data_IF_963705051800
#
_entry.id   IF_963705051800
#
_cell.length_a   1.000
_cell.length_b   1.000
_cell.length_c   1.000
_cell.angle_alpha   90.00
_cell.angle_beta   90.00
_cell.angle_gamma   90.00
#
_symmetry.space_group_name_H-M   'P 1'
#
loop_
_entity.id
_entity.type
_entity.pdbx_description
1 polymer ?
#
# COMPACT_ATOMS: atom_id res chain seq x y z
N UNK A 1 -5.38 -10.53 13.64
CA UNK A 1 -4.17 -10.91 12.64
C UNK A 1 -4.30 -11.96 11.53
N UNK A 2 -4.72 -13.21 12.32
CA UNK A 2 -5.52 -14.45 11.73
C UNK A 2 -5.32 -14.62 10.01
N UNK A 3 -6.00 -13.40 9.77
CA UNK A 3 -5.80 -14.13 8.13
C UNK A 3 -4.95 -12.69 7.28
N UNK A 4 -3.85 -12.65 7.75
CA UNK A 4 -2.92 -11.21 7.26
C UNK A 4 -2.38 -11.84 5.72
N UNK A 5 -1.85 -13.20 6.10
CA UNK A 5 -0.80 -13.96 5.31
C UNK A 5 -1.74 -14.58 4.06
N UNK A 6 -3.76 -14.76 4.40
CA UNK A 6 -4.42 -15.34 3.38
C UNK A 6 -4.87 -14.11 2.42
N UNK A 7 -4.76 -12.50 3.22
CA UNK A 7 -5.17 -11.23 2.32
C UNK A 7 -4.48 -11.36 1.62
N UNK A 8 -2.69 -11.04 2.31
CA UNK A 8 -1.20 -11.00 1.22
C UNK A 8 -1.42 -11.82 -0.09
N UNK A 9 -1.55 -13.02 0.13
CA UNK A 9 -1.75 -14.05 -0.84
C UNK A 9 -2.68 -14.20 -1.68
N UNK A 10 -3.70 -13.16 -1.86
CA UNK A 10 -4.97 -12.92 -2.79
C UNK A 10 -4.22 -11.89 -3.80
N UNK A 11 -3.24 -11.09 -3.73
CA UNK A 11 -2.78 -10.46 -4.75
C UNK A 11 -1.72 -10.59 -5.68
N UNK A 12 -1.83 -10.15 -6.72
CA UNK A 12 -0.55 -10.48 -7.39
C UNK A 12 0.98 -10.17 -7.01
N UNK A 13 1.64 -10.32 -6.31
CA UNK A 13 2.80 -10.11 -5.60
C UNK A 13 4.23 -9.96 -6.96
N UNK A 14 5.24 -8.94 -6.10
CA UNK A 14 6.42 -8.81 -6.57
C UNK A 14 6.89 -9.82 -7.76
N UNK A 15 7.27 -9.68 -8.63
CA UNK A 15 8.02 -10.16 -10.31
C UNK A 15 6.68 -11.55 -10.49
N UNK A 16 6.03 -11.27 -10.53
CA UNK A 16 4.64 -12.87 -10.85
C UNK A 16 4.44 -13.70 -10.17
N UNK A 17 5.23 -13.51 -8.63
CA UNK A 17 4.73 -14.47 -7.11
C UNK A 17 3.34 -14.06 -6.81
N UNK A 18 2.68 -15.59 -6.20
CA UNK A 18 1.65 -15.06 -5.58
C UNK A 18 2.21 -14.70 -4.11
N UNK A 19 1.36 -13.41 -4.01
CA UNK A 19 1.05 -12.72 -2.88
C UNK A 19 1.59 -11.38 -2.60
N UNK A 20 1.29 -10.53 -2.08
CA UNK A 20 2.05 -9.12 -1.52
C UNK A 20 3.15 -9.71 -0.02
N UNK A 21 3.63 -8.45 0.14
CA UNK A 21 4.87 -8.64 1.43
C UNK A 21 4.65 -7.03 1.57
N UNK A 22 4.93 -7.10 2.93
CA UNK A 22 5.15 -5.57 3.80
C UNK A 22 6.58 -5.40 3.74
N UNK A 23 7.42 -4.16 4.39
CA UNK A 23 8.55 -3.79 4.79
C UNK A 23 9.03 -4.99 5.64
N UNK A 24 10.26 -4.87 5.85
CA UNK A 24 10.76 -6.07 6.52
C UNK A 24 11.11 -5.40 8.14
N UNK A 25 10.48 -6.53 9.31
CA UNK A 25 10.02 -5.84 10.64
C UNK A 25 8.83 -5.11 10.43
N UNK A 26 8.20 -5.23 9.64
CA UNK A 26 7.39 -3.53 9.71
C UNK A 26 5.99 -5.14 11.08
N UNK A 27 5.32 -3.74 11.75
CA UNK A 27 4.18 -3.89 12.64
C UNK A 27 2.92 -3.94 11.83
N UNK A 28 1.90 -4.93 11.53
CA UNK A 28 0.62 -4.42 11.06
C UNK A 28 -0.29 -3.74 12.59
N UNK A 29 -0.89 -2.48 11.92
CA UNK A 29 -1.34 -1.43 13.00
C UNK A 29 -2.93 -1.95 12.97
N UNK A 30 -3.56 -2.29 11.68
CA UNK A 30 -5.08 -2.52 11.06
C UNK A 30 -4.88 -3.30 9.63
N UNK A 31 -6.07 -4.22 9.93
CA UNK A 31 -6.47 -4.93 8.48
C UNK A 31 -8.09 -4.04 8.15
N UNK A 32 -8.41 -3.63 7.02
CA UNK A 32 -9.82 -3.93 6.79
C UNK A 32 -10.26 -3.69 5.37
N UNK A 33 -11.24 -4.10 5.14
CA UNK A 33 -11.34 -4.05 3.49
C UNK A 33 -12.07 -2.73 3.07
N UNK A 34 -11.70 -2.62 1.38
CA UNK A 34 -11.75 -1.50 1.02
C UNK A 34 -12.92 -1.38 -0.05
N UNK A 35 -14.03 -1.03 1.32
CA UNK A 35 -15.29 -0.96 0.85
C UNK A 35 -15.64 -0.23 -0.16
N UNK A 36 -15.50 1.24 0.07
CA UNK A 36 -15.66 1.97 -1.31
C UNK A 36 -14.99 1.82 -2.61
N UNK A 37 -13.78 1.16 -2.82
CA UNK A 37 -13.78 0.80 -4.12
C UNK A 37 -14.51 -0.61 -4.24
N UNK A 38 -14.60 -1.26 -3.53
CA UNK A 38 -16.02 -2.46 -3.84
C UNK A 38 -17.14 -2.12 -4.57
N UNK A 39 -17.56 -1.16 -3.89
CA UNK A 39 -18.94 -0.48 -4.22
C UNK A 39 -18.93 0.42 -5.05
N UNK A 40 -17.71 1.18 -5.84
CA UNK A 40 -17.43 1.87 -7.44
C UNK A 40 -17.08 0.72 -8.12
N UNK A 41 -16.49 -0.50 -8.23
CA UNK A 41 -16.39 -1.37 -9.18
C UNK A 41 -16.91 -2.61 -8.85
N UNK A 42 -18.10 -2.98 -9.43
CA UNK A 42 -19.00 -4.19 -9.46
C UNK A 42 -18.39 -5.73 -9.48
N UNK A 43 -17.86 -6.59 -8.66
CA UNK A 43 -17.56 -7.96 -8.52
C UNK A 43 -15.86 -7.20 -8.04
N UNK A 44 -15.30 -6.45 -7.66
CA UNK A 44 -14.22 -5.62 -7.07
C UNK A 44 -14.24 -6.61 -5.76
N UNK A 45 -12.97 -6.75 -5.12
CA UNK A 45 -12.62 -6.41 -3.78
C UNK A 45 -11.10 -5.30 -3.68
N UNK A 46 -11.25 -5.58 -2.38
CA UNK A 46 -9.99 -4.85 -2.12
C UNK A 46 -9.78 -4.91 -0.20
N UNK A 47 -8.42 -4.63 0.06
CA UNK A 47 -7.90 -4.52 1.43
C UNK A 47 -6.90 -3.49 1.80
N UNK A 48 -7.25 -2.89 3.17
CA UNK A 48 -5.80 -2.03 3.30
C UNK A 48 -5.17 -2.19 4.26
N UNK A 49 -4.19 -2.74 4.23
CA UNK A 49 -3.33 -2.82 5.26
C UNK A 49 -2.31 -1.96 5.91
N UNK A 50 -2.35 -1.03 7.12
CA UNK A 50 -1.88 -0.03 7.73
C UNK A 50 -0.66 -0.66 8.79
N UNK A 51 0.65 -0.28 8.62
CA UNK A 51 1.83 -0.88 9.03
C UNK A 51 2.59 0.54 9.50
N UNK A 52 3.04 0.15 10.16
CA UNK A 52 4.68 0.72 10.84
C UNK A 52 6.15 0.13 10.40
N UNK A 53 7.09 0.73 9.89
CA UNK A 53 8.33 -0.19 9.77
C UNK A 53 9.20 1.13 10.06
N UNK A 54 10.59 0.77 10.01
CA UNK A 54 12.20 1.51 10.07
C UNK A 54 11.63 2.24 9.01
N UNK A 55 12.51 3.32 8.81
CA UNK A 55 12.71 4.50 7.33
C UNK A 55 13.50 3.47 6.31
N UNK A 56 14.69 2.57 7.18
CA UNK A 56 15.73 2.09 5.88
C UNK A 56 14.50 0.69 5.52
N UNK A 57 13.76 0.05 6.24
CA UNK A 57 12.72 -1.36 6.15
C UNK A 57 12.13 -0.26 4.80
N UNK A 58 11.09 0.48 4.47
CA UNK A 58 10.54 1.65 3.51
C UNK A 58 11.56 1.23 2.77
N UNK A 59 12.42 2.27 2.72
CA UNK A 59 13.28 2.50 2.00
C UNK A 59 13.47 1.32 0.74
N UNK A 60 14.15 0.75 1.58
CA UNK A 60 14.30 -0.44 0.64
C UNK A 60 13.17 -1.60 -0.12
N UNK A 61 11.74 -2.01 0.77
CA UNK A 61 10.57 -2.17 0.13
C UNK A 61 10.74 -1.62 -0.59
N UNK A 62 10.45 -0.06 -1.12
CA UNK A 62 10.23 0.88 -2.42
C UNK A 62 10.69 0.65 -3.35
N UNK A 63 12.37 0.24 -3.17
CA UNK A 63 13.41 0.07 -3.97
C UNK A 63 13.67 -1.28 -4.86
N UNK A 64 13.16 -2.63 -4.13
CA UNK A 64 12.86 -3.53 -4.70
C UNK A 64 11.32 -3.67 -5.17
N UNK A 65 10.67 -3.21 -5.15
CA UNK A 65 9.40 -3.63 -5.21
C UNK A 65 8.47 -2.64 -6.34
N UNK A 66 9.03 -1.14 -6.25
CA UNK A 66 8.89 -0.06 -7.05
C UNK A 66 9.22 0.17 -8.30
N UNK A 67 8.82 1.06 -9.13
CA UNK A 67 10.09 1.63 -10.26
C UNK A 67 10.48 2.46 -9.68
N UNK A 68 10.28 2.68 -8.53
CA UNK A 68 11.11 4.15 -7.85
C UNK A 68 12.15 3.49 -6.99
N UNK A 69 13.24 4.38 -6.82
CA UNK A 69 14.49 4.32 -5.73
C UNK A 69 13.78 5.01 -4.14
N UNK A 70 14.30 4.09 -2.83
CA UNK A 70 13.47 4.70 -1.88
C UNK A 70 14.57 6.07 -1.18
N UNK A 71 15.91 5.96 -1.53
CA UNK A 71 16.69 6.99 -1.49
C UNK A 71 15.96 8.09 -1.92
N UNK A 72 14.99 8.72 -2.82
CA UNK A 72 14.61 9.77 -3.19
C UNK A 72 12.99 10.21 -3.12
N UNK A 73 12.92 9.41 -2.02
CA UNK A 73 11.33 9.68 -2.02
C UNK A 73 11.16 11.26 -1.26
N UNK A 74 12.16 11.54 -0.12
CA UNK A 74 12.01 12.81 0.19
C UNK A 74 11.72 14.28 -0.74
N UNK A 75 12.57 13.84 -2.23
CA UNK A 75 12.34 14.87 -2.89
C UNK A 75 11.33 14.79 -3.61
N UNK A 76 10.44 13.76 -3.67
CA UNK A 76 9.94 13.20 -4.97
C UNK A 76 8.38 14.09 -3.95
N UNK A 77 7.27 14.41 -5.19
CA UNK A 77 6.29 15.39 -5.09
C UNK A 77 5.08 14.56 -3.96
N UNK A 78 4.11 14.90 -3.01
CA UNK A 78 3.59 14.55 -2.46
C UNK A 78 2.00 13.87 -3.43
N UNK A 79 1.50 12.78 -2.70
CA UNK A 79 0.83 11.88 -3.42
C UNK A 79 -0.25 13.06 -3.88
N UNK A 80 -1.01 12.71 -4.90
CA UNK A 80 -2.45 13.61 -5.54
C UNK A 80 -3.89 13.28 -4.65
N UNK A 81 -4.37 14.43 -3.80
CA UNK A 81 -5.27 13.83 -3.04
C UNK A 81 -6.25 13.61 -3.76
N UNK A 82 -6.54 14.22 -4.83
CA UNK A 82 -7.94 13.90 -5.85
C UNK A 82 -7.56 12.61 -6.75
N UNK A 83 -6.85 11.79 -6.48
CA UNK A 83 -6.26 10.42 -7.35
C UNK A 83 -7.76 9.19 -6.78
N UNK A 84 -8.34 9.05 -7.64
CA UNK A 84 -9.23 7.61 -7.67
C UNK A 84 -8.38 6.26 -6.79
N UNK A 85 -7.06 6.41 -5.78
CA UNK A 85 -6.72 5.18 -5.18
C UNK A 85 -6.84 5.35 -3.44
N UNK A 86 -7.40 6.22 -2.95
CA UNK A 86 -7.34 6.72 -1.67
C UNK A 86 -8.74 6.47 -1.18
N UNK A 87 -9.55 6.86 -1.61
CA UNK A 87 -10.84 6.53 -1.16
C UNK A 87 -11.30 5.68 -0.05
N UNK A 88 -10.33 4.38 0.36
CA UNK A 88 -10.37 4.24 1.57
C UNK A 88 -9.43 4.64 2.69
N UNK A 89 -8.47 5.10 2.35
CA UNK A 89 -8.38 5.84 2.94
C UNK A 89 -8.41 7.40 3.51
N UNK A 90 -8.25 8.15 4.60
CA UNK A 90 -8.39 9.45 5.13
C UNK A 90 -7.11 10.04 5.10
N UNK A 91 -6.67 10.57 3.82
CA UNK A 91 -5.48 11.61 3.62
C UNK A 91 -5.35 12.98 4.31
N UNK A 92 -6.23 13.17 4.50
CA UNK A 92 -6.25 14.47 5.69
C UNK A 92 -5.49 14.09 7.08
N UNK A 93 -5.70 12.90 6.99
CA UNK A 93 -4.41 12.60 8.43
C UNK A 93 -3.28 11.83 8.14
N UNK A 94 -2.79 12.26 6.94
CA UNK A 94 -1.18 11.79 6.27
C UNK A 94 -0.51 13.11 6.03
N UNK A 95 0.42 13.24 6.71
CA UNK A 95 1.72 14.11 6.69
C UNK A 95 2.24 13.94 5.71
N UNK A 96 2.35 14.94 4.18
CA UNK A 96 3.32 15.09 3.42
C UNK A 96 3.39 13.29 2.27
N UNK A 97 2.15 13.14 1.91
CA UNK A 97 1.90 11.29 1.77
C UNK A 97 2.81 11.24 0.18
N UNK A 98 3.30 9.99 0.11
CA UNK A 98 4.07 9.75 -0.79
C UNK A 98 3.46 8.34 -1.42
N UNK A 99 3.04 7.96 -2.85
CA UNK A 99 2.51 7.06 -2.97
C UNK A 99 3.08 6.08 -4.59
N UNK A 100 2.98 4.74 -4.72
CA UNK A 100 3.51 4.51 -5.90
C UNK A 100 2.11 3.00 -6.06
N UNK A 101 2.02 2.92 -7.33
CA UNK A 101 1.13 1.73 -7.89
C UNK A 101 2.14 1.06 -8.34
N UNK A 102 1.72 -0.45 -8.36
CA UNK A 102 2.35 -1.58 -8.73
C UNK A 102 1.90 -2.73 -8.48
N UNK A 103 1.37 -3.49 -9.91
CA UNK A 103 0.69 -4.97 -9.79
C UNK A 103 -0.54 -4.79 -9.29
N UNK A 104 -1.29 -5.24 -8.41
CA UNK A 104 -2.06 -5.15 -7.87
C UNK A 104 -2.68 -4.34 -6.35
N UNK A 105 -1.47 -3.13 -6.35
CA UNK A 105 -1.43 -2.62 -5.35
C UNK A 105 -0.76 -0.91 -5.25
N UNK A 106 -1.73 -0.56 -4.20
CA UNK A 106 -1.06 1.07 -4.54
C UNK A 106 -0.41 1.17 -3.00
N UNK A 107 0.83 1.31 -2.87
CA UNK A 107 1.47 1.92 -1.40
C UNK A 107 1.75 3.23 -1.05
N UNK A 108 1.61 3.47 -0.44
CA UNK A 108 0.94 4.78 0.31
C UNK A 108 1.97 5.36 1.05
N UNK A 109 2.74 6.35 1.40
CA UNK A 109 3.71 6.68 2.77
C UNK A 109 3.53 8.13 3.22
N UNK A 110 3.32 7.72 4.76
CA UNK A 110 3.55 9.14 5.13
C UNK A 110 4.98 9.40 5.63
N UNK A 111 5.19 11.06 5.29
CA UNK A 111 6.79 11.42 5.42
C UNK A 111 6.68 12.37 6.88
N UNK A 112 7.73 12.07 7.51
CA UNK A 112 8.29 11.55 7.50
C UNK A 112 8.45 10.11 7.30
N UNK A 113 9.45 8.90 6.79
CA UNK A 113 9.07 7.70 6.81
C UNK A 113 8.49 6.99 7.94
N UNK A 114 7.74 6.02 7.96
CA UNK A 114 7.66 5.33 9.94
C UNK A 114 6.57 4.59 9.47
N UNK A 115 5.19 5.04 8.68
CA UNK A 115 3.88 4.88 8.73
C UNK A 115 3.76 4.32 7.31
N UNK A 116 3.08 3.71 7.02
CA UNK A 116 2.64 2.90 5.23
C UNK A 116 1.06 2.28 5.35
N UNK A 117 0.70 2.40 4.22
CA UNK A 117 -0.52 1.53 3.88
C UNK A 117 0.04 1.16 2.46
N UNK A 118 -0.55 -0.63 2.79
CA UNK A 118 -0.75 -1.45 1.62
C UNK A 118 -2.40 -1.54 1.25
N UNK A 119 -2.45 -1.12 -0.09
CA UNK A 119 -3.75 -0.82 -0.83
C UNK A 119 -3.85 -1.78 -1.66
N UNK A 120 -4.67 -3.54 -1.31
CA UNK A 120 -4.31 -4.02 -2.30
C UNK A 120 -6.07 -4.23 -3.39
N UNK A 121 -6.05 -4.53 -4.41
CA UNK A 121 -7.44 -4.29 -5.02
C UNK A 121 -7.56 -5.31 -6.09
N UNK A 122 -8.46 -6.05 -6.55
CA UNK A 122 -8.50 -6.73 -7.64
C UNK A 122 -9.63 -6.47 -8.13
N UNK A 123 -9.76 -7.18 -9.51
CA UNK A 123 -11.00 -7.22 -10.42
C UNK A 123 -11.58 -8.46 -10.02
N UNK A 124 -13.16 -8.64 -10.59
CA UNK A 124 -13.66 -10.03 -10.49
C UNK A 124 -12.80 -10.84 -11.09
N UNK A 125 -12.57 -12.11 -10.14
CA UNK A 125 -12.24 -13.23 -10.76
C UNK A 125 -13.14 -14.25 -11.85
#
# INVERSE_FOLDING_TARGET
MEHLDQILTVGRGPHGRKGQELPEGAQVVSVAPALKFAADFPGGWGYVIAFTATEEAIRDYVTRNTGFNGKYIDNSPAANPESNRFEDVDLSAIQNPWSAGFWDVVLLLERPLGRGWLIIRGAPR
#
